data_IF_073952272401
#
_entry.id   IF_073952272401
#
_cell.length_a   1.000
_cell.length_b   1.000
_cell.length_c   1.000
_cell.angle_alpha   90.00
_cell.angle_beta   90.00
_cell.angle_gamma   90.00
#
_symmetry.space_group_name_H-M   'P 1'
#
loop_
_entity.id
_entity.type
_entity.pdbx_description
1 polymer ?
#
# COMPACT_ATOMS: atom_id res chain seq x y z
N UNK A 1 -17.74 21.37 8.83
CA UNK A 1 -17.07 20.55 7.71
C UNK A 1 -16.90 18.98 8.40
N UNK A 2 -16.92 17.93 7.72
CA UNK A 2 -16.21 16.79 8.60
C UNK A 2 -15.17 16.50 8.99
N UNK A 3 -14.31 16.26 9.55
CA UNK A 3 -12.93 15.95 10.11
C UNK A 3 -12.81 14.74 8.91
N UNK A 4 -11.50 15.65 8.20
CA UNK A 4 -11.27 14.37 7.01
C UNK A 4 -9.69 13.70 7.93
N UNK A 5 -9.68 12.41 7.30
CA UNK A 5 -8.92 11.87 8.39
C UNK A 5 -7.43 11.56 7.28
N UNK A 6 -6.23 11.55 8.02
CA UNK A 6 -4.60 11.37 7.61
C UNK A 6 -4.79 9.85 7.33
N UNK A 7 -3.68 9.69 6.45
CA UNK A 7 -3.36 8.43 5.62
C UNK A 7 -1.66 8.27 5.76
N UNK A 8 -1.41 7.12 6.10
CA UNK A 8 -0.01 6.26 5.64
C UNK A 8 -0.43 5.44 4.60
N UNK A 9 0.13 6.08 3.28
CA UNK A 9 -0.31 4.69 2.05
C UNK A 9 1.22 4.13 1.63
N UNK A 10 1.18 2.81 1.96
CA UNK A 10 2.44 1.63 1.59
C UNK A 10 2.05 0.93 0.32
N UNK A 11 2.92 0.88 -0.56
CA UNK A 11 3.69 -0.11 -1.24
C UNK A 11 3.81 -1.83 -0.53
N UNK A 12 3.72 -2.76 -1.38
CA UNK A 12 3.39 -3.73 -0.12
C UNK A 12 4.74 -4.63 -0.70
N UNK A 13 5.00 -5.50 -1.69
CA UNK A 13 6.08 -5.88 -1.96
C UNK A 13 7.33 -5.04 -2.57
N UNK A 14 8.66 -5.37 -1.14
CA UNK A 14 9.88 -4.27 -1.09
C UNK A 14 10.05 -3.26 0.13
N UNK A 15 8.31 -3.26 0.49
CA UNK A 15 8.12 -2.15 1.50
C UNK A 15 7.47 -2.99 2.88
N UNK A 16 6.26 -3.66 2.86
CA UNK A 16 5.99 -4.62 3.86
C UNK A 16 6.57 -5.81 3.83
N UNK A 17 6.69 -6.32 3.03
CA UNK A 17 7.29 -7.68 2.85
C UNK A 17 8.47 -7.83 1.80
N UNK A 18 9.00 -8.59 1.66
CA UNK A 18 10.69 -8.91 1.03
C UNK A 18 9.39 -9.40 -0.71
N UNK A 19 10.20 -8.81 -1.69
CA UNK A 19 9.98 -8.54 -2.86
C UNK A 19 10.46 -9.53 -3.84
N UNK A 20 9.68 -11.01 -3.96
CA UNK A 20 9.71 -12.40 -4.43
C UNK A 20 9.12 -12.48 -5.86
N UNK A 21 8.70 -10.95 -6.47
CA UNK A 21 8.31 -11.04 -7.47
C UNK A 21 6.54 -11.14 -7.66
N UNK A 22 5.81 -12.23 -7.30
CA UNK A 22 4.70 -12.76 -7.32
C UNK A 22 4.61 -13.30 -6.09
N UNK A 23 4.28 -12.08 -5.04
CA UNK A 23 4.11 -12.90 -3.51
C UNK A 23 2.16 -12.82 -3.85
N UNK A 24 1.80 -13.82 -3.15
CA UNK A 24 0.34 -14.25 -3.51
C UNK A 24 -0.26 -15.42 -2.24
N UNK A 25 0.33 -15.72 -1.59
CA UNK A 25 0.00 -16.69 -0.58
C UNK A 25 0.83 -16.30 0.83
N UNK A 26 0.09 -16.47 1.96
CA UNK A 26 1.12 -16.37 3.32
C UNK A 26 2.41 -17.28 3.31
N UNK A 27 2.63 -18.38 2.94
CA UNK A 27 3.81 -19.24 2.90
C UNK A 27 5.04 -18.30 2.36
N UNK A 28 4.63 -17.43 1.07
CA UNK A 28 6.17 -17.05 0.22
C UNK A 28 5.93 -15.52 0.68
N UNK A 29 4.93 -15.32 1.89
CA UNK A 29 4.70 -13.82 2.32
C UNK A 29 5.64 -13.89 3.77
N UNK A 30 6.95 -13.00 3.41
CA UNK A 30 8.05 -12.46 4.14
C UNK A 30 7.82 -11.41 4.53
N UNK A 31 7.45 -10.76 6.36
CA UNK A 31 7.74 -9.52 6.80
C UNK A 31 9.36 -8.95 6.78
N UNK A 32 9.00 -7.63 6.61
CA UNK A 32 10.80 -6.91 6.41
C UNK A 32 10.51 -7.09 8.15
N UNK A 33 11.96 -6.58 8.41
CA UNK A 33 12.12 -6.19 9.67
C UNK A 33 11.65 -4.78 10.58
N UNK A 34 11.05 -5.19 11.36
CA UNK A 34 10.13 -4.34 11.99
C UNK A 34 9.05 -3.51 11.35
N UNK A 35 8.11 -3.89 10.41
CA UNK A 35 7.40 -3.35 9.40
C UNK A 35 5.99 -3.50 10.43
N UNK A 36 5.83 -4.75 11.10
CA UNK A 36 4.67 -4.43 12.19
C UNK A 36 4.79 -3.62 13.38
N UNK A 37 6.09 -3.29 13.83
CA UNK A 37 6.06 -2.06 14.51
C UNK A 37 6.13 -0.76 14.25
N UNK A 38 6.13 -0.41 12.76
CA UNK A 38 5.96 0.70 11.66
C UNK A 38 4.38 1.13 12.05
N UNK A 39 3.60 0.27 11.62
CA UNK A 39 2.02 -0.17 11.02
C UNK A 39 1.72 0.32 12.63
N UNK A 40 1.82 -0.44 13.63
CA UNK A 40 1.32 -0.03 14.74
C UNK A 40 1.63 1.42 15.28
N UNK A 41 3.19 1.86 15.20
CA UNK A 41 3.29 3.09 15.34
C UNK A 41 2.25 4.17 14.65
N UNK A 42 1.61 3.93 13.18
CA UNK A 42 1.30 4.82 12.51
C UNK A 42 -0.35 4.24 13.16
N UNK A 43 -0.45 3.28 13.57
CA UNK A 43 -1.94 2.89 13.99
C UNK A 43 -2.10 4.20 15.47
N UNK A 44 -1.29 4.02 16.02
CA UNK A 44 -1.61 4.35 17.24
C UNK A 44 -1.66 6.18 17.30
N UNK A 45 -1.17 6.76 16.18
CA UNK A 45 -0.80 8.25 15.62
C UNK A 45 -2.69 8.14 14.70
N UNK A 46 -3.42 7.74 14.79
CA UNK A 46 -4.38 7.75 14.50
C UNK A 46 -4.02 7.85 12.88
N UNK A 47 -3.37 7.48 12.45
CA UNK A 47 -3.26 7.40 10.92
C UNK A 47 -4.07 6.09 10.06
N UNK A 48 -5.39 6.44 9.25
CA UNK A 48 -5.36 4.96 8.39
C UNK A 48 -4.17 4.65 7.50
N UNK A 49 -4.13 3.41 7.68
CA UNK A 49 -3.20 2.50 7.15
C UNK A 49 -4.14 1.72 5.53
N UNK A 50 -3.25 2.21 4.61
CA UNK A 50 -4.19 2.17 3.44
C UNK A 50 -2.91 1.30 2.38
N UNK A 51 -2.62 0.51 1.78
CA UNK A 51 -1.60 -0.73 0.90
C UNK A 51 -2.47 -0.63 -0.35
N UNK A 52 -1.17 0.11 -1.16
CA UNK A 52 -1.17 0.30 -2.66
C UNK A 52 -0.73 -0.37 -3.82
N UNK A 53 -0.99 -1.64 -4.35
CA UNK A 53 -0.20 -2.89 -4.64
C UNK A 53 -0.03 -3.00 -6.35
N UNK A 54 0.66 -2.81 -7.03
CA UNK A 54 0.02 -3.73 -8.62
C UNK A 54 0.66 -5.37 -8.28
N UNK A 55 -0.04 -5.90 -8.50
CA UNK A 55 -0.61 -7.63 -8.50
C UNK A 55 -0.76 -7.74 -10.09
N UNK A 56 0.70 -7.85 -10.97
CA UNK A 56 0.37 -8.14 -12.29
C UNK A 56 0.32 -9.72 -11.98
N UNK A 57 0.68 -10.36 -11.09
CA UNK A 57 0.46 -11.88 -11.21
C UNK A 57 -0.97 -12.12 -11.83
N UNK A 58 -1.49 -11.45 -11.81
CA UNK A 58 -2.98 -12.07 -11.80
C UNK A 58 -2.96 -12.11 -13.50
N UNK A 59 -2.73 -10.68 -14.22
CA UNK A 59 -3.08 -10.77 -15.57
C UNK A 59 -2.19 -11.97 -16.07
N UNK A 60 -1.08 -12.09 -15.37
CA UNK A 60 -0.13 -13.18 -15.95
C UNK A 60 -0.82 -14.56 -15.64
N UNK A 61 -1.54 -14.74 -15.06
CA UNK A 61 -2.05 -16.09 -15.28
C UNK A 61 -1.32 -16.98 -13.44
N UNK A 62 -0.72 -16.27 -12.83
CA UNK A 62 0.32 -16.93 -11.68
C UNK A 62 -0.54 -17.80 -10.52
N UNK A 63 -1.35 -16.41 -10.30
CA UNK A 63 -2.69 -16.35 -9.24
C UNK A 63 -3.89 -16.00 -9.50
N UNK A 64 -5.20 -15.93 -8.57
CA UNK A 64 -6.15 -14.87 -9.17
C UNK A 64 -6.33 -14.33 -7.82
N UNK A 65 -7.10 -13.56 -8.28
CA UNK A 65 -8.11 -12.54 -7.16
C UNK A 65 -7.97 -13.12 -5.99
N UNK A 66 -8.77 -13.65 -6.26
CA UNK A 66 -9.25 -14.40 -4.35
C UNK A 66 -7.86 -14.69 -3.71
N UNK A 67 -6.89 -15.32 -4.50
CA UNK A 67 -5.64 -15.78 -3.18
C UNK A 67 -4.98 -14.25 -2.70
N UNK A 68 -4.86 -12.99 -4.00
CA UNK A 68 -4.82 -11.61 -2.92
C UNK A 68 -5.75 -11.70 -2.02
N UNK A 69 -6.73 -11.49 -1.73
CA UNK A 69 -7.83 -11.64 -0.68
C UNK A 69 -7.37 -12.24 -0.01
N UNK A 70 -7.49 -13.43 -0.19
CA UNK A 70 -6.94 -14.85 0.81
C UNK A 70 -5.61 -14.07 1.83
N UNK A 71 -4.44 -13.48 0.95
CA UNK A 71 -3.52 -12.94 1.90
C UNK A 71 -3.56 -11.58 2.50
N UNK A 72 -4.35 -10.88 1.86
CA UNK A 72 -4.52 -9.51 2.58
C UNK A 72 -5.40 -9.84 4.12
N UNK A 73 -6.50 -10.74 4.53
CA UNK A 73 -7.04 -11.28 5.01
C UNK A 73 -6.31 -11.57 6.29
N UNK A 74 -4.92 -12.78 5.37
CA UNK A 74 -4.12 -12.93 6.50
C UNK A 74 -3.06 -12.06 7.43
N UNK A 75 -2.57 -11.12 6.53
CA UNK A 75 -1.87 -10.09 7.03
C UNK A 75 -2.45 -9.45 7.96
N UNK A 76 -4.11 -9.21 7.90
CA UNK A 76 -4.56 -8.22 8.75
C UNK A 76 -5.24 -9.50 9.80
N UNK A 77 -5.16 -10.53 9.69
CA UNK A 77 -5.06 -11.29 11.09
C UNK A 77 -4.16 -11.24 12.01
N UNK A 78 -2.37 -11.12 11.24
CA UNK A 78 -1.53 -11.47 11.84
C UNK A 78 -1.33 -9.83 12.63
N UNK A 79 -1.58 -8.77 12.30
CA UNK A 79 -1.68 -7.50 12.61
C UNK A 79 -3.02 -7.15 14.24
N UNK A 80 -3.68 -7.86 13.32
CA UNK A 80 -4.32 -7.94 14.72
C UNK A 80 -4.16 -8.35 16.11
N UNK A 81 -3.32 -9.46 16.14
CA UNK A 81 -2.27 -10.37 17.39
C UNK A 81 -1.41 -9.32 18.01
N UNK A 82 -1.57 -7.99 17.54
CA UNK A 82 -0.77 -7.00 18.08
C UNK A 82 -1.55 -5.10 18.18
N UNK A 83 -2.72 -5.63 17.78
CA UNK A 83 -4.03 -4.42 18.10
C UNK A 83 -3.35 -3.56 17.34
N UNK A 84 -3.27 -3.91 16.11
CA UNK A 84 -3.27 -3.20 14.96
C UNK A 84 -3.90 -3.81 13.22
N UNK A 85 -4.14 -2.91 12.28
CA UNK A 85 -4.69 -3.50 11.13
C UNK A 85 -4.54 -2.49 9.98
N UNK A 86 -4.22 -3.04 8.90
CA UNK A 86 -4.37 -2.01 8.04
C UNK A 86 -5.81 -2.06 7.30
N UNK A 87 -5.99 -1.10 7.55
CA UNK A 87 -7.70 -0.07 6.90
C UNK A 87 -8.40 -0.39 5.75
N UNK A 88 -7.31 -0.53 4.59
CA UNK A 88 -7.88 -0.83 3.29
C UNK A 88 -6.89 -1.45 2.20
N UNK A 89 -6.83 -2.50 1.09
CA UNK A 89 -5.86 -2.60 0.74
C UNK A 89 -6.56 -2.47 -0.87
N UNK A 90 -5.44 -1.51 -1.81
CA UNK A 90 -6.20 -1.41 -2.84
C UNK A 90 -5.24 -1.91 -3.60
N UNK A 91 -5.60 -3.02 -4.64
CA UNK A 91 -4.87 -3.28 -5.61
C UNK A 91 -5.18 -3.34 -7.19
N UNK A 92 -4.12 -3.25 -8.36
CA UNK A 92 -4.43 -3.51 -9.40
C UNK A 92 -3.93 -4.94 -10.33
N UNK A 93 -5.18 -5.44 -10.86
CA UNK A 93 -4.75 -7.11 -11.22
C UNK A 93 -4.29 -6.68 -13.00
N UNK A 94 -4.53 -5.90 -13.11
CA UNK A 94 -4.32 -5.54 -14.56
C UNK A 94 -2.58 -5.13 -15.10
N UNK A 95 -2.56 -5.42 -16.60
CA UNK A 95 -1.19 -5.27 -16.57
C UNK A 95 -1.37 -5.15 -18.54
N UNK A 96 -0.48 -4.10 -19.24
CA UNK A 96 -0.98 -3.71 -20.03
C UNK A 96 -0.51 -4.20 -21.62
N UNK A 97 0.58 -5.51 -21.25
CA UNK A 97 0.93 -5.97 -21.97
C UNK A 97 0.40 -7.70 -21.74
N UNK A 98 0.37 -7.81 -21.14
CA UNK A 98 0.14 -9.80 -20.68
C UNK A 98 -1.31 -9.88 -20.03
N UNK A 99 -1.76 -11.03 -20.16
CA UNK A 99 -2.33 -11.71 -19.96
C UNK A 99 -4.01 -11.90 -21.05
N UNK A 100 -4.91 -12.59 -20.62
CA UNK A 100 -6.04 -12.59 -21.45
C UNK A 100 -6.88 -11.02 -21.42
N UNK A 101 -8.02 -11.07 -22.70
CA UNK A 101 -9.14 -9.97 -22.97
C UNK A 101 -9.54 -9.28 -21.59
N UNK A 102 -9.60 -9.83 -20.30
CA UNK A 102 -10.16 -9.58 -18.90
C UNK A 102 -8.93 -8.70 -18.12
N UNK A 103 -8.09 -8.87 -18.33
CA UNK A 103 -6.75 -8.39 -17.50
C UNK A 103 -5.61 -7.97 -17.78
N UNK A 104 -5.46 -8.42 -19.50
CA UNK A 104 -4.33 -7.63 -20.26
C UNK A 104 -5.47 -6.07 -21.29
N UNK A 105 -5.35 -4.98 -19.92
CA UNK A 105 -5.42 -3.48 -20.07
C UNK A 105 -4.73 -2.58 -19.68
N UNK A 106 -4.15 -1.55 -20.24
CA UNK A 106 -3.97 -0.25 -19.63
C UNK A 106 -5.00 0.47 -18.23
N UNK A 107 -5.03 0.36 -17.01
CA UNK A 107 -5.63 0.29 -16.35
C UNK A 107 -5.46 1.63 -15.35
N UNK A 108 -6.14 2.71 -15.32
CA UNK A 108 -5.82 3.96 -14.32
C UNK A 108 -5.48 3.24 -13.15
N UNK A 109 -5.48 1.88 -12.30
CA UNK A 109 -5.35 1.99 -10.98
C UNK A 109 -3.89 1.28 -11.04
N UNK A 110 -3.48 1.34 -12.22
CA UNK A 110 -1.73 0.86 -12.13
C UNK A 110 -1.16 2.09 -12.08
N UNK A 111 0.36 1.74 -10.64
CA UNK A 111 1.39 2.56 -10.94
C UNK A 111 2.18 2.35 -11.78
N UNK A 112 2.72 3.53 -12.65
CA UNK A 112 2.40 5.00 -12.34
C UNK A 112 1.00 5.43 -11.99
N UNK A 113 0.18 5.17 -12.36
CA UNK A 113 -1.60 5.98 -12.39
C UNK A 113 -1.56 6.01 -10.79
N UNK A 114 -2.50 7.11 -10.77
CA UNK A 114 -3.14 6.92 -9.65
C UNK A 114 -4.04 6.74 -8.60
N UNK A 115 -4.60 6.05 -9.78
CA UNK A 115 -6.22 5.72 -9.85
C UNK A 115 -6.76 4.75 -8.50
N UNK A 116 -5.65 3.91 -7.56
CA UNK A 116 -5.93 3.36 -6.55
C UNK A 116 -5.34 4.01 -5.07
N UNK A 117 -4.82 5.39 -5.29
CA UNK A 117 -4.63 6.29 -4.12
C UNK A 117 -6.21 7.33 -4.42
N UNK A 118 -6.33 7.62 -5.78
CA UNK A 118 -7.86 8.94 -5.79
C UNK A 118 -8.83 7.73 -4.97
N UNK A 119 -9.22 6.55 -5.40
CA UNK A 119 -10.16 6.05 -4.98
C UNK A 119 -10.19 5.40 -3.77
N UNK A 120 -8.66 5.52 -2.99
CA UNK A 120 -8.85 5.14 -1.40
C UNK A 120 -9.34 6.73 -0.65
N UNK A 121 -8.85 8.03 -1.46
CA UNK A 121 -8.93 9.27 -0.49
C UNK A 121 -10.16 9.43 -1.21
N UNK A 122 -10.83 9.07 -2.16
CA UNK A 122 -12.77 9.44 -2.00
C UNK A 122 -13.29 8.33 -0.81
N UNK A 123 -12.84 7.26 -0.98
CA UNK A 123 -13.87 6.19 0.23
C UNK A 123 -13.48 6.54 1.78
N UNK A 124 -12.34 7.04 1.64
CA UNK A 124 -11.43 7.21 3.75
C UNK A 124 -11.96 8.49 3.68
N UNK A 125 -12.40 9.39 2.96
CA UNK A 125 -12.33 11.31 2.90
C UNK A 125 -11.05 11.27 3.66
N UNK A 126 -9.89 11.29 3.01
CA UNK A 126 -8.54 11.33 2.97
C UNK A 126 -7.87 12.90 2.70
N UNK A 127 -7.61 13.58 3.83
CA UNK A 127 -6.51 14.97 3.83
C UNK A 127 -5.27 14.73 3.34
N UNK A 128 -4.87 15.03 2.13
CA UNK A 128 -3.61 14.87 1.49
C UNK A 128 -2.75 15.54 2.15
N UNK A 129 -3.08 16.64 2.30
CA UNK A 129 -1.87 17.71 2.95
C UNK A 129 -1.32 16.46 5.09
N UNK A 130 -1.97 16.23 5.43
CA UNK A 130 -1.92 15.66 6.22
C UNK A 130 -0.99 13.84 6.36
N UNK A 131 -1.25 13.37 5.14
CA UNK A 131 -0.91 12.41 4.54
C UNK A 131 0.62 12.27 3.64
N UNK A 132 0.58 11.16 3.21
CA UNK A 132 1.86 10.50 3.10
C UNK A 132 2.09 8.69 2.70
N UNK A 133 2.50 8.70 0.75
CA UNK A 133 3.09 7.29 0.65
C UNK A 133 4.29 7.47 1.02
N UNK A 134 4.55 5.78 1.24
CA UNK A 134 5.95 5.49 1.45
C UNK A 134 6.33 4.18 0.33
N UNK A 135 6.89 4.20 -0.48
CA UNK A 135 7.32 3.28 -1.92
C UNK A 135 8.65 2.97 -1.88
N UNK A 136 8.82 1.89 -2.66
CA UNK A 136 10.06 1.32 -3.21
C UNK A 136 10.85 2.02 -4.39
N UNK A 137 9.44 2.32 -5.51
CA UNK A 137 10.17 2.51 -6.76
C UNK A 137 9.57 3.49 -7.36
N UNK A 138 9.90 4.10 -8.48
CA UNK A 138 9.88 5.16 -9.16
C UNK A 138 8.26 5.45 -9.39
N UNK A 139 7.61 4.68 -9.84
CA UNK A 139 6.42 4.55 -10.20
C UNK A 139 5.57 4.74 -8.93
N UNK A 140 5.94 4.22 -7.95
CA UNK A 140 5.18 4.90 -6.39
C UNK A 140 5.54 6.84 -6.08
N UNK A 141 6.66 7.12 -6.71
CA UNK A 141 6.56 8.31 -6.66
C UNK A 141 5.74 8.97 -7.43
N UNK A 142 5.73 8.49 -8.90
CA UNK A 142 4.99 9.35 -9.96
C UNK A 142 3.36 9.51 -9.50
N UNK A 143 2.93 8.26 -8.65
CA UNK A 143 1.64 8.20 -8.70
C UNK A 143 1.30 9.07 -7.52
N UNK A 144 1.85 9.06 -6.59
CA UNK A 144 1.84 9.95 -5.88
C UNK A 144 2.07 11.57 -5.61
N UNK A 145 2.86 11.74 -6.61
CA UNK A 145 2.79 13.11 -6.99
C UNK A 145 1.57 13.49 -8.08
N UNK A 146 1.20 12.72 -8.58
CA UNK A 146 -0.11 13.13 -10.29
C UNK A 146 -1.29 13.66 -9.08
N UNK A 147 -1.35 13.24 -7.53
CA UNK A 147 -2.29 13.70 -6.57
C UNK A 147 -1.83 14.97 -5.59
N UNK A 148 -0.46 15.42 -5.41
CA UNK A 148 -0.31 15.96 -4.58
C UNK A 148 -0.32 15.43 -3.13
N UNK A 149 0.27 14.15 -3.15
CA UNK A 149 0.38 13.68 -1.85
C UNK A 149 2.40 13.79 -1.65
N UNK A 150 2.27 13.85 -0.36
CA UNK A 150 3.77 13.35 0.08
C UNK A 150 4.33 12.04 -0.40
N UNK A 151 5.49 12.48 -0.75
CA UNK A 151 6.43 10.94 -1.21
C UNK A 151 7.27 10.41 -0.33
N UNK A 152 7.41 9.21 0.13
CA UNK A 152 9.36 9.40 0.64
C UNK A 152 9.60 7.65 -0.23
N UNK A 153 10.63 7.81 -0.58
CA UNK A 153 11.08 6.82 -0.74
C UNK A 153 11.76 6.05 0.30
N UNK A 154 11.29 4.81 0.54
CA UNK A 154 12.04 4.13 1.54
C UNK A 154 13.48 3.43 0.89
N UNK A 155 14.29 4.10 1.81
CA UNK A 155 15.76 3.98 1.54
C UNK A 155 16.20 3.10 2.85
N UNK A 156 15.48 3.39 3.96
CA UNK A 156 15.98 2.61 5.06
C UNK A 156 14.65 1.91 5.75
N UNK A 157 14.70 0.66 6.57
CA UNK A 157 13.82 0.05 7.31
C UNK A 157 12.43 0.98 7.28
N UNK A 158 11.21 0.36 7.17
CA UNK A 158 10.18 0.88 7.06
C UNK A 158 10.10 2.04 8.30
N UNK A 159 10.54 1.28 9.70
CA UNK A 159 9.90 1.76 11.12
C UNK A 159 10.82 3.45 11.02
N UNK A 160 12.71 3.92 10.42
CA UNK A 160 12.72 4.66 10.70
C UNK A 160 12.29 5.70 9.63
N UNK A 161 11.74 5.58 8.59
CA UNK A 161 10.85 6.23 7.60
C UNK A 161 9.80 6.61 8.66
N UNK A 162 8.74 6.06 8.75
CA UNK A 162 7.53 6.31 9.32
C UNK A 162 8.15 6.88 10.49
N UNK A 163 8.79 7.09 11.59
CA UNK A 163 9.35 7.56 12.31
C UNK A 163 9.68 9.05 12.28
N UNK A 164 10.93 9.19 11.30
CA UNK A 164 11.00 10.33 10.89
C UNK A 164 9.79 11.42 10.23
N UNK A 165 8.64 11.14 9.79
CA UNK A 165 8.38 11.58 8.88
C UNK A 165 6.96 11.86 9.59
N UNK A 166 6.69 11.24 10.53
CA UNK A 166 5.01 11.00 11.24
C UNK A 166 5.43 11.74 12.52
N UNK A 167 6.52 11.85 13.42
CA UNK A 167 6.98 12.63 14.36
C UNK A 167 6.39 14.20 14.47
N UNK A 168 6.76 14.53 13.26
CA UNK A 168 6.84 16.31 12.82
C UNK A 168 5.53 17.02 12.56
N UNK A 169 4.41 16.03 13.05
CA UNK A 169 3.44 16.67 12.72
C UNK A 169 3.07 17.52 13.93
N UNK A 170 3.61 18.31 14.17
CA UNK A 170 3.24 19.24 15.77
C UNK A 170 1.84 20.26 15.03
N UNK A 171 0.85 20.01 15.83
CA UNK A 171 -0.24 20.98 15.72
C UNK A 171 0.21 22.14 16.12
#
# INVERSE_FOLDING_TARGET
MKKKNKALFLDRDGVINKNYGYVFSMKNFLWLKNVKKAIKYAYVKKYLIIIISNQSGVARGYYNEKDIKKLHNQINKELMKIDCKIHDFFYCPYHPKYGTKKYKKNSYLRKPNPGMIIKAIKKWNIDKKSSLMIGDKKIDMIAAKKVGLRFIMKKYNLMREVKKNLSSYKI
#
